data_IF_752043766040
#
_entry.id   IF_752043766040
#
_cell.length_a   1.000
_cell.length_b   1.000
_cell.length_c   1.000
_cell.angle_alpha   90.00
_cell.angle_beta   90.00
_cell.angle_gamma   90.00
#
_symmetry.space_group_name_H-M   'P 1'
#
loop_
_entity.id
_entity.type
_entity.pdbx_description
1 polymer ?
#
# COMPACT_ATOMS: atom_id res chain seq x y z
N UNK A 1 16.54 18.80 -7.43
CA UNK A 1 16.27 18.31 -8.74
C UNK A 1 14.95 17.79 -8.94
N UNK A 2 14.05 18.06 -10.07
CA UNK A 2 12.99 17.70 -10.37
C UNK A 2 13.22 16.33 -10.86
N UNK A 3 12.17 15.43 -10.50
CA UNK A 3 11.97 13.74 -10.68
C UNK A 3 11.77 14.15 -12.49
N UNK A 4 12.50 13.20 -13.05
CA UNK A 4 12.03 12.73 -14.22
C UNK A 4 10.78 12.13 -14.52
N UNK A 5 10.68 12.73 -15.45
CA UNK A 5 8.72 11.83 -15.81
C UNK A 5 8.75 10.10 -16.10
N UNK A 6 9.83 9.62 -16.11
CA UNK A 6 9.90 8.15 -15.99
C UNK A 6 10.01 7.66 -14.81
N UNK A 7 10.66 8.14 -13.51
CA UNK A 7 10.70 8.22 -12.52
C UNK A 7 9.64 8.44 -12.00
N UNK A 8 8.42 9.44 -12.28
CA UNK A 8 7.17 10.00 -11.46
C UNK A 8 6.30 8.94 -11.99
N UNK A 9 6.33 8.18 -13.13
CA UNK A 9 5.84 6.71 -13.30
C UNK A 9 5.67 5.36 -12.94
N UNK A 10 7.13 5.56 -12.53
CA UNK A 10 7.45 4.74 -11.89
C UNK A 10 6.75 4.67 -10.49
N UNK A 11 6.68 5.82 -9.55
CA UNK A 11 6.78 5.71 -8.64
C UNK A 11 5.08 5.55 -8.32
N UNK A 12 3.79 6.01 -9.49
CA UNK A 12 2.89 5.80 -9.46
C UNK A 12 2.51 4.62 -9.33
N UNK A 13 3.15 3.78 -10.19
CA UNK A 13 3.53 2.16 -10.53
C UNK A 13 3.14 1.03 -9.68
N UNK A 14 4.19 2.08 -8.82
CA UNK A 14 4.94 0.73 -7.42
C UNK A 14 3.79 1.22 -6.40
N UNK A 15 2.86 2.85 -6.35
CA UNK A 15 1.72 2.97 -5.91
C UNK A 15 0.52 2.11 -5.72
N UNK A 16 0.08 1.62 -7.69
CA UNK A 16 -0.90 1.40 -7.65
C UNK A 16 -0.20 -0.21 -7.44
N UNK A 17 0.41 -0.91 -7.88
CA UNK A 17 1.11 -2.47 -7.17
C UNK A 17 0.85 -2.42 -5.94
N UNK A 18 1.20 -1.64 -4.83
CA UNK A 18 1.19 -1.75 -3.55
C UNK A 18 -0.37 -2.08 -3.24
N UNK A 19 -1.78 -1.24 -3.93
CA UNK A 19 -2.99 -1.19 -3.95
C UNK A 19 -3.57 -2.94 -4.21
N UNK A 20 -2.75 -3.48 -5.21
CA UNK A 20 -2.91 -4.47 -6.14
C UNK A 20 -3.10 -5.85 -4.65
N UNK A 21 -1.76 -5.70 -4.51
CA UNK A 21 -1.37 -6.98 -3.74
C UNK A 21 -1.58 -7.41 -1.99
N UNK A 22 -2.03 -5.58 -1.33
CA UNK A 22 -1.90 -6.07 0.09
C UNK A 22 -3.21 -6.29 0.23
N UNK A 23 -4.62 -6.30 -0.14
CA UNK A 23 -5.80 -6.27 0.03
C UNK A 23 -5.75 -7.17 -0.38
N UNK A 24 -5.73 -7.78 -0.95
CA UNK A 24 -6.14 -9.73 -1.67
C UNK A 24 -4.85 -10.67 -0.38
N UNK A 25 -3.58 -9.71 -0.07
CA UNK A 25 -3.05 -10.92 1.35
C UNK A 25 -3.74 -10.28 2.60
N UNK A 26 -4.37 -9.27 2.76
CA UNK A 26 -5.27 -9.11 3.80
C UNK A 26 -6.05 -10.17 3.81
N UNK A 27 -6.95 -10.18 2.93
CA UNK A 27 -8.20 -11.17 2.79
C UNK A 27 -6.95 -12.65 2.85
N UNK A 28 -6.09 -13.17 2.57
CA UNK A 28 -5.94 -14.40 2.72
C UNK A 28 -5.22 -14.47 3.98
N UNK A 29 -5.33 -13.05 4.87
CA UNK A 29 -4.78 -13.41 6.37
C UNK A 29 -5.83 -13.50 7.09
N UNK A 30 -6.75 -12.87 6.92
CA UNK A 30 -8.14 -12.80 8.04
C UNK A 30 -8.70 -14.36 7.35
N UNK A 31 -8.74 -14.90 6.29
CA UNK A 31 -9.35 -16.53 5.97
C UNK A 31 -8.07 -17.53 6.56
N UNK A 32 -7.12 -17.13 6.99
CA UNK A 32 -6.30 -18.46 7.78
C UNK A 32 -6.54 -18.44 9.06
N UNK A 33 -6.95 -20.08 9.37
CA UNK A 33 -6.92 -20.12 10.56
C UNK A 33 -6.62 -19.97 12.06
N UNK A 34 -4.94 -19.45 11.35
CA UNK A 34 -4.19 -19.02 12.38
C UNK A 34 -3.99 -17.53 12.79
N UNK A 35 -5.27 -16.79 12.53
CA UNK A 35 -5.34 -15.53 12.76
C UNK A 35 -6.53 -15.70 13.89
N UNK A 36 -6.95 -16.83 14.06
CA UNK A 36 -8.45 -16.88 15.04
C UNK A 36 -7.57 -17.91 16.34
N UNK A 37 -7.58 -17.94 17.87
CA UNK A 37 -7.81 -18.70 18.81
C UNK A 37 -8.20 -19.70 18.81
N UNK A 38 -9.24 -19.97 17.90
CA UNK A 38 -10.26 -21.39 18.43
C UNK A 38 -10.08 -21.61 16.42
N UNK A 39 -9.25 -21.32 15.53
CA UNK A 39 -9.15 -21.70 14.34
C UNK A 39 -10.39 -21.52 13.42
N UNK A 40 -11.84 -20.93 14.23
CA UNK A 40 -13.06 -20.95 13.02
C UNK A 40 -12.57 -19.18 12.44
N UNK A 41 -12.65 -19.52 11.11
CA UNK A 41 -12.59 -17.37 10.96
C UNK A 41 -13.80 -17.00 10.96
N UNK A 42 -13.16 -15.77 11.83
CA UNK A 42 -14.10 -14.34 12.59
C UNK A 42 -14.18 -15.10 13.43
N UNK A 43 -14.10 -15.87 14.26
CA UNK A 43 -14.09 -16.36 15.56
C UNK A 43 -13.45 -15.81 17.01
N UNK A 44 -13.61 -14.51 17.62
CA UNK A 44 -12.98 -14.27 18.50
C UNK A 44 -12.49 -14.74 19.92
N UNK A 45 -11.64 -14.39 20.53
CA UNK A 45 -10.21 -13.35 20.02
C UNK A 45 -9.21 -13.88 18.97
N UNK A 46 -9.39 -12.78 17.84
CA UNK A 46 -7.72 -12.67 16.79
C UNK A 46 -6.34 -13.03 17.63
N UNK A 47 -5.63 -13.65 17.08
CA UNK A 47 -4.62 -14.05 17.73
C UNK A 47 -3.46 -12.89 17.35
N UNK A 48 -1.76 -12.83 17.80
CA UNK A 48 -0.64 -12.21 17.41
C UNK A 48 -0.98 -12.01 15.59
N UNK A 49 -0.75 -13.27 15.06
CA UNK A 49 -0.50 -13.31 13.48
C UNK A 49 -1.36 -12.28 13.40
N UNK A 50 -2.52 -12.45 13.23
CA UNK A 50 -3.46 -11.40 12.41
C UNK A 50 -3.31 -10.05 12.64
N UNK A 51 -3.04 -9.97 13.75
CA UNK A 51 -2.64 -8.22 14.34
C UNK A 51 -1.14 -7.76 14.14
N UNK A 52 -0.13 -8.21 13.77
CA UNK A 52 1.20 -7.97 13.13
C UNK A 52 0.97 -7.96 11.67
N UNK A 53 -0.02 -8.86 10.88
CA UNK A 53 -0.04 -8.65 9.30
C UNK A 53 -0.61 -7.77 9.34
N UNK A 54 -2.02 -7.21 10.26
CA UNK A 54 -2.25 -6.12 9.84
C UNK A 54 -2.27 -4.62 9.86
N UNK A 55 -1.11 -4.70 10.91
CA UNK A 55 -0.12 -3.57 11.10
C UNK A 55 0.65 -3.54 9.94
N UNK A 56 1.15 -4.42 9.50
CA UNK A 56 2.26 -4.82 7.94
C UNK A 56 1.45 -4.15 7.20
N UNK A 57 0.01 -4.50 6.65
CA UNK A 57 -0.23 -4.02 5.58
C UNK A 57 -1.08 -2.83 5.81
N UNK A 58 -1.39 -2.31 6.51
CA UNK A 58 -1.83 -0.95 6.97
C UNK A 58 -0.55 -0.14 6.83
N UNK A 59 0.54 0.03 7.53
CA UNK A 59 2.26 0.39 7.19
C UNK A 59 2.36 0.12 5.33
N UNK A 60 2.02 -0.47 4.79
CA UNK A 60 2.80 -0.49 3.61
C UNK A 60 1.45 -0.11 2.54
N UNK A 61 0.47 0.02 3.15
CA UNK A 61 -0.21 0.90 2.19
C UNK A 61 -0.31 2.20 2.23
N UNK A 62 -0.06 2.79 2.87
CA UNK A 62 -0.10 3.90 4.01
C UNK A 62 1.47 4.49 2.75
N UNK A 63 2.31 3.85 3.09
CA UNK A 63 4.26 3.96 2.33
C UNK A 63 3.46 4.16 0.75
N UNK A 64 2.78 2.83 0.17
CA UNK A 64 2.85 2.82 -0.90
C UNK A 64 1.59 3.99 -1.51
N UNK A 65 1.44 4.57 -0.78
CA UNK A 65 -0.24 5.28 -1.11
C UNK A 65 0.51 7.06 -1.04
N UNK A 66 1.70 7.35 0.19
CA UNK A 66 2.19 8.44 0.05
C UNK A 66 3.59 8.21 -1.57
N UNK A 67 4.02 7.87 -1.71
CA UNK A 67 4.87 6.71 -2.76
C UNK A 67 3.86 7.52 -4.37
N UNK A 68 2.59 6.66 -4.39
CA UNK A 68 1.90 7.27 -5.08
C UNK A 68 1.62 8.91 -5.38
N UNK A 69 1.79 9.21 -4.45
CA UNK A 69 1.10 10.30 -4.15
C UNK A 69 2.40 11.68 -4.59
N UNK A 70 3.26 11.10 -4.07
CA UNK A 70 4.77 11.71 -4.70
C UNK A 70 5.09 11.33 -6.10
N UNK A 71 4.54 10.40 -6.71
CA UNK A 71 4.64 10.40 -8.22
C UNK A 71 3.69 10.91 -8.93
N UNK A 72 2.52 11.67 -8.65
CA UNK A 72 1.63 12.20 -8.89
C UNK A 72 1.93 13.97 -8.95
N UNK A 73 2.39 14.42 -8.08
CA UNK A 73 3.09 15.41 -7.28
C UNK A 73 4.18 15.92 -8.44
N UNK A 74 4.81 14.81 -8.64
CA UNK A 74 6.22 14.84 -9.72
C UNK A 74 5.74 15.33 -10.99
N UNK A 75 4.70 14.73 -11.43
CA UNK A 75 4.24 14.76 -12.91
C UNK A 75 3.23 16.04 -13.26
N UNK A 76 2.43 16.83 -11.60
CA UNK A 76 1.85 17.70 -11.80
C UNK A 76 2.85 19.20 -12.05
N UNK A 77 4.32 18.83 -10.92
CA UNK A 77 5.09 19.72 -11.45
C UNK A 77 5.83 19.99 -12.55
N UNK A 78 6.19 18.96 -13.28
CA UNK A 78 7.07 19.03 -14.54
C UNK A 78 5.84 19.44 -15.46
N UNK A 79 4.40 20.07 -15.39
CA UNK A 79 3.87 20.32 -16.61
C UNK A 79 3.70 21.87 -16.29
N UNK A 80 3.78 22.65 -15.15
CA UNK A 80 3.96 24.04 -14.98
C UNK A 80 5.04 24.74 -16.13
N UNK A 81 4.71 25.24 -17.07
CA UNK A 81 5.41 26.38 -17.93
C UNK A 81 6.65 27.13 -17.29
N UNK A 82 7.81 27.59 -17.35
CA UNK A 82 9.00 28.11 -16.67
C UNK A 82 7.76 29.82 -17.05
N UNK A 83 7.40 30.68 -16.14
CA UNK A 83 7.53 31.79 -16.19
C UNK A 83 8.69 32.72 -16.42
N UNK A 84 8.81 32.59 -18.14
CA UNK A 84 9.50 33.59 -18.66
C UNK A 84 9.53 35.26 -17.84
#
# INVERSE_FOLDING_TARGET
MVLSRGWAYFLIGVGVWTWVIWPRFAVAIWKDPRSWSTGVVGDFPATGFLWIHALLIAASLAIGTTVGVLGLRALRAGRRPPTS
#
